data_IF_149471912172
#
_entry.id   IF_149471912172
#
_cell.length_a   1.000
_cell.length_b   1.000
_cell.length_c   1.000
_cell.angle_alpha   90.00
_cell.angle_beta   90.00
_cell.angle_gamma   90.00
#
_symmetry.space_group_name_H-M   'P 1'
#
loop_
_entity.id
_entity.type
_entity.pdbx_description
1 polymer ?
#
# COMPACT_ATOMS: atom_id res chain seq x y z
N UNK A 1 -3.61 31.13 -5.77
CA UNK A 1 -2.84 29.48 -5.85
C UNK A 1 -2.00 29.57 -6.99
N UNK A 2 -0.99 29.89 -6.70
CA UNK A 2 0.22 29.58 -7.73
C UNK A 2 0.61 28.52 -8.22
N UNK A 3 0.41 28.56 -9.66
CA UNK A 3 1.06 27.45 -11.02
C UNK A 3 1.85 26.84 -10.33
N UNK A 4 3.01 26.94 -9.42
CA UNK A 4 3.77 26.13 -8.93
C UNK A 4 2.79 25.20 -7.51
N UNK A 5 2.49 26.00 -6.75
CA UNK A 5 1.57 24.79 -5.73
C UNK A 5 0.56 23.69 -6.35
N UNK A 6 -0.06 24.19 -7.66
CA UNK A 6 -0.91 23.42 -8.42
C UNK A 6 -0.47 22.01 -8.71
N UNK A 7 0.74 22.79 -9.63
CA UNK A 7 2.06 21.58 -10.07
C UNK A 7 2.60 20.51 -8.90
N UNK A 8 2.87 21.02 -7.84
CA UNK A 8 3.44 20.35 -6.54
C UNK A 8 2.04 19.23 -6.07
N UNK A 9 1.24 19.94 -5.74
CA UNK A 9 -0.48 19.11 -5.04
C UNK A 9 -0.54 17.81 -6.39
N UNK A 10 -0.65 18.10 -7.98
CA UNK A 10 -1.05 17.36 -8.95
C UNK A 10 0.31 16.10 -8.74
N UNK A 11 1.62 16.85 -8.43
CA UNK A 11 2.78 15.67 -8.56
C UNK A 11 2.42 14.72 -7.41
N UNK A 12 2.37 14.84 -5.99
CA UNK A 12 2.10 14.47 -4.76
C UNK A 12 0.52 13.27 -4.98
N UNK A 13 -0.09 14.09 -5.52
CA UNK A 13 -1.56 12.85 -5.83
C UNK A 13 -1.40 11.98 -6.47
N UNK A 14 -0.73 12.15 -7.77
CA UNK A 14 -0.76 11.11 -8.48
C UNK A 14 0.43 10.14 -8.03
N UNK A 15 1.78 10.22 -7.22
CA UNK A 15 2.20 9.71 -6.74
C UNK A 15 1.64 8.96 -5.45
N UNK A 16 0.97 8.90 -4.84
CA UNK A 16 -0.07 8.57 -3.78
C UNK A 16 -1.14 7.69 -4.60
N UNK A 17 -1.60 8.15 -5.68
CA UNK A 17 -2.69 7.05 -6.45
C UNK A 17 -1.73 6.11 -6.61
N UNK A 18 -0.20 6.16 -7.44
CA UNK A 18 0.41 5.14 -8.00
C UNK A 18 0.87 3.77 -7.03
N UNK A 19 1.50 4.49 -5.92
CA UNK A 19 1.43 3.75 -4.45
C UNK A 19 -0.01 2.52 -4.53
N UNK A 20 -0.95 2.87 -4.56
CA UNK A 20 -2.20 2.44 -3.87
C UNK A 20 -2.25 1.24 -5.17
N UNK A 21 -2.23 2.00 -6.38
CA UNK A 21 -2.43 0.74 -7.53
C UNK A 21 -1.54 -0.24 -7.30
N UNK A 22 -0.21 0.11 -7.16
CA UNK A 22 1.21 -1.18 -7.23
C UNK A 22 0.78 -1.95 -5.72
N UNK A 23 0.09 -1.58 -4.93
CA UNK A 23 0.05 -2.33 -3.86
C UNK A 23 -1.20 -3.43 -4.15
N UNK A 24 -2.89 -2.88 -4.67
CA UNK A 24 -3.39 -3.59 -5.57
C UNK A 24 -3.42 -4.49 -6.44
N UNK A 25 -1.93 -3.99 -7.44
CA UNK A 25 -1.37 -5.31 -8.50
C UNK A 25 -0.82 -6.40 -7.58
N UNK A 26 -0.23 -6.01 -6.78
CA UNK A 26 0.88 -6.81 -6.23
C UNK A 26 -0.31 -8.05 -5.15
N UNK A 27 -1.27 -7.49 -4.29
CA UNK A 27 -2.01 -8.20 -4.23
C UNK A 27 -2.63 -9.27 -4.89
N UNK A 28 -3.26 -8.65 -6.13
CA UNK A 28 -3.91 -9.36 -6.94
C UNK A 28 -3.06 -10.08 -8.08
N UNK A 29 -1.94 -10.15 -7.85
CA UNK A 29 -1.43 -11.56 -8.51
C UNK A 29 -1.04 -12.23 -7.50
N UNK A 30 -0.60 -12.00 -6.40
CA UNK A 30 -0.75 -12.98 -5.02
C UNK A 30 -1.83 -13.84 -4.99
N UNK A 31 -2.90 -13.52 -4.97
CA UNK A 31 -4.13 -13.88 -5.14
C UNK A 31 -4.54 -14.98 -6.42
N UNK A 32 -4.09 -14.60 -7.47
CA UNK A 32 -4.06 -15.63 -8.25
C UNK A 32 -3.17 -16.31 -8.27
N UNK A 33 -1.96 -16.24 -7.27
CA UNK A 33 -1.39 -17.42 -7.73
C UNK A 33 -1.85 -18.22 -6.04
N UNK A 34 -2.54 -18.19 -5.65
CA UNK A 34 -2.84 -18.63 -4.12
C UNK A 34 -2.43 -18.65 -3.05
N UNK A 35 -1.37 -16.98 -3.33
CA UNK A 35 -0.83 -16.58 -1.95
C UNK A 35 -1.93 -15.60 -1.11
N UNK A 36 -1.60 -16.37 0.29
CA UNK A 36 -2.21 -15.04 1.28
C UNK A 36 -1.95 -14.20 1.71
N UNK A 37 -0.31 -13.98 1.27
CA UNK A 37 0.39 -13.14 2.07
C UNK A 37 1.08 -12.50 0.92
N UNK A 38 1.61 -11.01 0.48
CA UNK A 38 2.30 -10.85 -0.34
C UNK A 38 3.83 -9.71 0.72
N UNK A 39 4.75 -9.44 0.72
CA UNK A 39 5.85 -8.91 0.90
C UNK A 39 6.05 -7.15 0.15
N UNK A 40 5.57 -6.26 0.45
CA UNK A 40 5.36 -5.16 -0.38
C UNK A 40 7.14 -4.21 -0.69
N UNK A 41 7.28 -3.98 -1.61
CA UNK A 41 8.48 -2.93 -2.01
C UNK A 41 7.98 -1.53 -1.23
N UNK A 42 7.88 -1.71 -0.22
CA UNK A 42 7.32 -0.27 0.31
C UNK A 42 7.98 -0.61 2.16
N UNK A 43 8.01 0.75 2.91
CA UNK A 43 8.33 0.62 3.82
C UNK A 43 6.85 1.24 4.72
N UNK A 44 6.88 0.94 6.14
CA UNK A 44 5.79 1.07 6.93
C UNK A 44 5.07 2.89 6.46
N UNK A 45 6.50 3.59 6.82
CA UNK A 45 6.25 5.02 6.17
C UNK A 45 5.97 5.65 5.32
N UNK A 46 6.22 4.82 4.58
CA UNK A 46 5.60 5.24 3.01
C UNK A 46 4.23 4.84 2.54
N UNK A 47 3.40 3.88 3.64
CA UNK A 47 1.99 3.27 3.07
C UNK A 47 0.89 3.62 4.25
N UNK A 48 1.81 4.42 5.60
CA UNK A 48 1.03 4.71 6.92
C UNK A 48 -0.80 5.55 6.41
N UNK A 49 -0.64 5.95 5.19
CA UNK A 49 -1.98 6.95 5.06
C UNK A 49 -2.78 6.43 4.71
N UNK A 50 -2.11 4.99 4.03
CA UNK A 50 -3.32 3.77 3.67
C UNK A 50 -3.83 2.58 4.66
N UNK A 51 -2.98 1.85 5.71
CA UNK A 51 -3.09 1.06 6.29
C UNK A 51 -4.69 1.04 6.76
N UNK A 52 -5.08 1.97 7.30
CA UNK A 52 -6.58 2.09 7.56
C UNK A 52 -7.34 1.50 6.49
N UNK A 53 -7.44 2.24 5.09
CA UNK A 53 -8.02 1.35 4.05
C UNK A 53 -7.74 -0.35 3.80
N UNK A 54 -6.59 -0.67 4.02
CA UNK A 54 -5.93 -1.97 3.64
C UNK A 54 -6.60 -2.83 5.37
N UNK A 55 -7.09 -2.60 6.51
CA UNK A 55 -7.89 -3.07 7.64
C UNK A 55 -8.87 -3.07 7.39
N UNK A 56 -9.74 -2.05 7.07
CA UNK A 56 -10.75 -2.33 6.76
C UNK A 56 -11.25 -3.25 5.20
N UNK A 57 -10.17 -3.64 4.77
CA UNK A 57 -10.59 -4.65 3.87
C UNK A 57 -10.11 -6.09 4.19
N UNK A 58 -9.72 -6.56 5.04
CA UNK A 58 -9.71 -7.46 6.15
C UNK A 58 -8.24 -7.94 5.59
N UNK A 59 -6.87 -6.57 4.66
CA UNK A 59 -5.93 -6.59 4.89
C UNK A 59 -4.91 -6.51 6.41
N UNK A 60 -4.06 -7.48 6.52
CA UNK A 60 -3.77 -7.06 8.15
C UNK A 60 -2.20 -6.40 7.39
N UNK A 61 -1.48 -5.43 7.88
CA UNK A 61 -0.20 -4.87 7.82
C UNK A 61 0.82 -5.19 9.03
N UNK A 62 1.75 -6.27 8.48
CA UNK A 62 2.54 -6.60 9.27
C UNK A 62 3.98 -5.91 9.03
N UNK A 63 4.26 -5.43 10.30
CA UNK A 63 5.22 -4.46 9.84
C UNK A 63 6.81 -5.46 10.54
N UNK A 64 7.98 -4.94 10.04
CA UNK A 64 9.25 -6.08 10.98
C UNK A 64 9.71 -4.77 11.40
N UNK A 65 9.93 -4.72 12.84
CA UNK A 65 10.14 -3.67 14.34
C UNK A 65 11.66 -3.36 13.68
N UNK A 66 12.53 -3.88 13.12
CA UNK A 66 13.70 -3.07 12.92
C UNK A 66 14.02 -2.37 11.20
N UNK A 67 13.43 -2.97 10.16
CA UNK A 67 13.01 -2.79 8.95
C UNK A 67 12.19 -1.84 8.39
N UNK A 68 11.49 -1.40 9.15
CA UNK A 68 10.20 -0.89 8.64
C UNK A 68 9.42 -1.42 7.39
N UNK A 69 9.83 -2.77 7.15
CA UNK A 69 9.63 -3.43 5.89
C UNK A 69 7.81 -4.18 6.10
N UNK A 70 6.53 -3.86 4.99
CA UNK A 70 5.66 -4.38 5.35
C UNK A 70 5.62 -6.08 4.44
N UNK A 71 4.72 -6.62 5.29
CA UNK A 71 3.84 -7.72 4.73
C UNK A 71 2.88 -7.48 5.22
N UNK A 72 1.98 -7.77 3.61
CA UNK A 72 0.46 -7.68 4.08
C UNK A 72 0.07 -9.16 4.01
N UNK A 73 -1.29 -9.38 4.64
CA UNK A 73 -2.14 -11.29 5.06
C UNK A 73 -3.75 -10.75 4.99
N UNK A 74 -4.21 -11.22 4.26
CA UNK A 74 -5.44 -11.33 4.02
C UNK A 74 -5.84 -12.40 3.92
N UNK A 75 -5.88 -13.41 4.77
CA UNK A 75 -6.09 -14.61 5.78
C UNK A 75 -7.80 -14.36 6.24
N UNK A 76 -7.08 -13.35 6.65
CA UNK A 76 -8.93 -12.90 7.32
C UNK A 76 -10.08 -12.54 6.43
N UNK A 77 -9.76 -12.07 5.01
CA UNK A 77 -10.74 -11.92 3.99
C UNK A 77 -11.43 -13.21 3.44
N UNK A 78 -11.29 -14.40 4.15
CA UNK A 78 -12.35 -15.55 3.41
C UNK A 78 -13.66 -15.25 4.31
#
# INVERSE_FOLDING_TARGET
>A
MNIIEELTRNVIEKKEHLKLKRIAEIIGNNVLEGNKTARLPFTYDEIEAYTDQLESSNILVLVEAETTRVTLDWRLAN
#
